data_IF_000832556291
#
_entry.id   IF_000832556291
#
_cell.length_a   1.000
_cell.length_b   1.000
_cell.length_c   1.000
_cell.angle_alpha   90.00
_cell.angle_beta   90.00
_cell.angle_gamma   90.00
#
_symmetry.space_group_name_H-M   'P 1'
#
loop_
_entity.id
_entity.type
_entity.pdbx_description
1 polymer ?
#
# COMPACT_ATOMS: atom_id res chain seq x y z
N UNK A 1 11.26 2.70 -11.76
CA UNK A 1 10.43 1.64 -10.61
C UNK A 1 9.54 2.41 -9.66
N UNK A 2 8.32 1.97 -10.13
CA UNK A 2 7.42 3.18 -8.90
C UNK A 2 7.53 2.48 -7.64
N UNK A 3 7.41 3.85 -6.85
CA UNK A 3 7.32 3.51 -5.25
C UNK A 3 6.23 4.61 -4.39
N UNK A 4 6.09 3.57 -3.36
CA UNK A 4 5.02 4.64 -2.87
C UNK A 4 5.36 5.04 -1.07
N UNK A 5 4.88 6.31 -1.42
CA UNK A 5 4.78 7.21 -0.07
C UNK A 5 4.12 7.38 0.65
N UNK A 6 4.22 7.82 1.71
CA UNK A 6 2.81 7.31 2.55
C UNK A 6 2.57 8.94 2.44
N UNK A 7 1.24 9.43 2.54
CA UNK A 7 0.66 10.99 1.72
C UNK A 7 -0.32 11.51 3.58
N UNK A 8 -1.16 12.41 2.99
CA UNK A 8 -1.56 13.05 4.12
C UNK A 8 -2.44 11.98 4.63
N UNK A 9 -3.02 11.35 3.94
CA UNK A 9 -4.05 10.60 5.18
C UNK A 9 -3.46 9.44 5.76
N UNK A 10 -1.95 8.96 5.40
CA UNK A 10 -1.42 7.75 6.45
C UNK A 10 -1.45 8.24 7.45
N UNK A 11 -1.57 6.35 8.63
CA UNK A 11 -1.63 6.41 9.97
C UNK A 11 -0.44 7.39 10.50
N UNK A 12 0.89 6.93 9.83
CA UNK A 12 2.08 7.13 10.29
C UNK A 12 2.52 8.62 9.60
N UNK A 13 1.40 9.43 9.09
CA UNK A 13 1.73 10.82 8.61
C UNK A 13 2.53 10.72 7.02
N UNK A 14 3.16 12.04 6.83
CA UNK A 14 3.94 12.22 4.96
C UNK A 14 5.62 11.81 5.40
N UNK A 15 5.62 11.16 4.66
CA UNK A 15 7.62 10.21 4.94
C UNK A 15 7.97 10.96 3.50
N UNK A 16 9.12 11.33 2.80
CA UNK A 16 10.33 11.33 2.21
C UNK A 16 10.27 10.07 1.78
N UNK A 17 10.55 8.70 2.29
CA UNK A 17 10.94 7.54 2.27
C UNK A 17 9.88 6.63 1.85
N UNK A 18 10.07 6.02 0.47
CA UNK A 18 9.46 4.54 0.25
C UNK A 18 9.22 3.91 1.23
N UNK A 19 7.78 3.52 0.89
CA UNK A 19 7.00 2.73 2.58
C UNK A 19 6.96 1.10 1.37
N UNK A 20 6.77 1.16 0.24
CA UNK A 20 6.36 0.15 -0.57
C UNK A 20 7.34 0.46 -2.23
N UNK A 21 7.78 -0.57 -2.94
CA UNK A 21 8.42 -0.36 -4.42
C UNK A 21 7.26 -1.53 -4.95
N UNK A 22 7.08 -0.66 -6.14
CA UNK A 22 5.99 -1.41 -6.93
C UNK A 22 6.37 -2.18 -8.21
N UNK A 23 6.78 -3.88 -7.96
CA UNK A 23 7.41 -4.72 -9.05
C UNK A 23 6.31 -5.81 -9.60
N UNK A 24 5.63 -5.42 -11.09
CA UNK A 24 4.93 -6.60 -11.42
C UNK A 24 3.73 -7.11 -10.82
N UNK A 25 2.98 -6.07 -10.88
CA UNK A 25 1.73 -5.75 -10.18
C UNK A 25 1.55 -6.05 -8.36
N UNK A 26 3.48 -5.91 -7.69
CA UNK A 26 2.62 -6.31 -6.09
C UNK A 26 3.63 -5.59 -5.55
N UNK A 27 3.07 -4.99 -4.60
CA UNK A 27 3.91 -3.43 -3.26
C UNK A 27 4.96 -4.55 -2.42
N UNK A 28 6.15 -3.92 -2.46
CA UNK A 28 7.14 -5.14 -1.51
C UNK A 28 7.65 -4.11 -0.76
N UNK A 29 7.26 -4.29 1.05
CA UNK A 29 8.29 -3.48 2.22
C UNK A 29 9.67 -3.11 1.02
N UNK A 30 9.53 -1.72 1.26
CA UNK A 30 10.96 -0.97 0.81
C UNK A 30 11.77 -0.39 2.04
N UNK A 31 12.79 -0.19 2.25
CA UNK A 31 13.66 0.67 2.92
C UNK A 31 13.21 1.39 4.26
N UNK A 32 12.14 2.38 3.58
CA UNK A 32 11.21 2.83 4.70
C UNK A 32 9.88 2.66 5.40
N UNK A 33 9.69 1.62 5.09
CA UNK A 33 8.56 0.89 5.49
C UNK A 33 9.05 0.62 7.60
N UNK A 34 8.01 1.32 8.32
CA UNK A 34 8.22 1.16 9.43
C UNK A 34 8.50 -0.37 10.34
N UNK A 35 8.29 -1.42 9.54
CA UNK A 35 8.24 -2.94 9.68
C UNK A 35 9.52 -3.11 9.26
N UNK A 36 10.18 -2.67 8.40
CA UNK A 36 11.63 -3.14 7.51
C UNK A 36 11.41 -3.42 5.92
N UNK A 37 12.16 -4.18 5.35
CA UNK A 37 12.49 -4.09 4.28
C UNK A 37 11.72 -5.54 3.92
N UNK A 38 11.29 -6.11 3.18
CA UNK A 38 10.82 -7.39 2.79
C UNK A 38 10.73 -8.42 1.43
N UNK A 39 11.31 -9.55 1.20
CA UNK A 39 11.25 -10.15 -0.22
C UNK A 39 9.91 -10.71 -0.45
N UNK A 40 8.84 -10.86 0.50
CA UNK A 40 7.55 -10.80 0.26
C UNK A 40 6.77 -10.01 -0.51
N UNK A 41 5.74 -10.21 -1.07
CA UNK A 41 4.79 -8.95 -1.26
C UNK A 41 3.56 -9.06 -0.38
N UNK A 42 3.81 -7.88 0.53
CA UNK A 42 2.63 -7.57 0.89
C UNK A 42 1.03 -7.29 0.83
N UNK A 43 1.55 -6.71 -1.18
CA UNK A 43 0.43 -6.04 -1.59
C UNK A 43 0.12 -7.06 -2.65
N UNK A 44 -1.20 -7.14 -3.66
CA UNK A 44 -1.01 -7.41 -5.26
C UNK A 44 -1.92 -6.27 -5.45
N UNK A 45 -1.72 -5.90 -6.94
CA UNK A 45 -2.65 -4.59 -7.02
C UNK A 45 -3.81 -5.61 -8.52
N UNK A 46 -4.69 -5.55 -8.35
CA UNK A 46 -5.78 -6.38 -9.62
C UNK A 46 -6.49 -5.38 -10.13
N UNK A 47 -6.47 -4.57 -11.33
CA UNK A 47 -7.30 -3.53 -12.08
C UNK A 47 -6.99 -2.29 -11.09
N UNK A 48 -7.62 -1.39 -10.45
CA UNK A 48 -7.69 -0.67 -9.47
C UNK A 48 -7.35 -0.73 -8.42
N UNK A 49 -7.44 -1.88 -7.72
CA UNK A 49 -8.01 -2.25 -6.53
C UNK A 49 -6.67 -3.16 -6.12
N UNK A 50 -6.14 -3.10 -4.55
CA UNK A 50 -5.06 -3.23 -3.56
C UNK A 50 -5.49 -4.19 -2.97
N UNK A 51 -4.89 -5.66 -3.21
CA UNK A 51 -4.94 -6.95 -1.82
C UNK A 51 -4.18 -7.41 -1.22
N UNK A 52 -4.44 -7.50 0.31
CA UNK A 52 -3.57 -7.69 0.84
C UNK A 52 -3.14 -9.97 0.43
N UNK A 53 -1.61 -9.85 0.28
CA UNK A 53 -0.89 -11.11 -0.46
C UNK A 53 -0.39 -11.68 0.54
N UNK A 54 0.06 -12.65 -0.22
CA UNK A 54 1.02 -13.98 1.31
C UNK A 54 1.67 -13.40 2.06
N UNK A 55 2.44 -12.20 2.14
CA UNK A 55 4.05 -11.95 2.26
C UNK A 55 3.23 -10.82 3.32
N UNK A 56 1.72 -10.62 3.41
CA UNK A 56 1.37 -9.30 4.36
C UNK A 56 1.33 -9.93 5.76
N UNK A 57 1.58 -9.11 6.90
CA UNK A 57 1.43 -9.90 8.71
C UNK A 57 0.35 -10.17 8.96
N UNK A 58 -0.89 -9.87 8.28
CA UNK A 58 -2.52 -9.93 8.46
C UNK A 58 -2.95 -11.07 7.78
N UNK A 59 -2.17 -11.05 7.00
CA UNK A 59 -2.23 -13.11 5.78
C UNK A 59 -3.26 -11.90 4.33
N UNK A 60 -3.51 -13.25 3.62
CA UNK A 60 -3.59 -12.98 2.22
C UNK A 60 -4.86 -12.44 2.65
N UNK A 61 -5.99 -11.99 1.92
CA UNK A 61 -7.20 -11.02 2.00
C UNK A 61 -7.69 -11.07 0.41
N UNK A 62 -9.11 -11.17 0.25
CA UNK A 62 -10.23 -11.13 -0.84
C UNK A 62 -11.10 -9.89 -0.71
N UNK A 63 -10.65 -9.19 -0.27
CA UNK A 63 -11.07 -7.79 -0.20
C UNK A 63 -10.20 -6.93 0.13
N UNK A 64 -10.30 -5.53 -0.92
CA UNK A 64 -9.38 -5.21 -1.30
C UNK A 64 -9.05 -3.78 0.09
N UNK A 65 -8.01 -3.40 0.37
CA UNK A 65 -7.41 -2.47 1.50
C UNK A 65 -7.54 -1.16 0.49
N UNK A 66 -7.47 -1.13 -0.55
CA UNK A 66 -7.33 0.05 -0.99
C UNK A 66 -7.91 0.21 -2.54
N UNK A 67 -8.09 1.37 -3.03
CA UNK A 67 -8.06 1.48 -4.54
C UNK A 67 -6.84 2.50 -5.23
N UNK A 68 -6.51 2.79 -6.24
CA UNK A 68 -6.16 3.26 -7.03
C UNK A 68 -6.62 4.26 -7.96
N UNK A 69 -6.62 5.59 -7.27
CA UNK A 69 -6.85 6.75 -8.52
C UNK A 69 -6.32 7.74 -8.53
N UNK A 70 -5.80 8.25 -9.73
CA UNK A 70 -4.53 9.00 -10.38
C UNK A 70 -3.68 8.85 -9.44
N UNK A 71 -2.62 8.27 -9.37
CA UNK A 71 -1.65 7.56 -9.18
C UNK A 71 -1.66 8.38 -7.82
N UNK A 72 -2.59 7.55 -6.61
CA UNK A 72 -2.68 7.33 -5.48
C UNK A 72 -3.62 6.35 -4.81
N UNK A 73 -3.16 5.98 -3.89
CA UNK A 73 -3.71 5.08 -2.99
C UNK A 73 -5.03 5.40 -1.87
N UNK A 74 -5.71 5.09 -1.91
CA UNK A 74 -6.91 5.65 -1.24
C UNK A 74 -7.80 4.45 0.17
N UNK A 75 -7.65 4.70 1.01
CA UNK A 75 -7.73 3.14 1.84
C UNK A 75 -9.65 2.60 1.65
N UNK A 76 -10.02 1.38 1.14
CA UNK A 76 -11.19 1.12 1.05
C UNK A 76 -12.07 0.71 2.54
N UNK A 77 -13.06 0.32 2.76
CA UNK A 77 -13.47 -0.18 3.67
C UNK A 77 -13.37 -1.61 4.45
N UNK A 78 -12.37 -2.43 3.37
CA UNK A 78 -12.13 -3.64 3.48
C UNK A 78 -10.56 -3.45 4.44
N UNK A 79 -10.11 -2.06 4.43
CA UNK A 79 -8.79 -1.86 5.46
C UNK A 79 -9.07 -2.08 6.61
N UNK A 80 -8.20 -2.73 7.74
CA UNK A 80 -8.84 -2.72 8.79
C UNK A 80 -8.57 -1.61 9.93
N UNK A 81 -7.68 -0.20 9.13
CA UNK A 81 -7.88 0.56 9.78
C UNK A 81 -9.21 1.62 9.23
N UNK A 82 -9.63 0.74 8.44
CA UNK A 82 -11.08 1.75 8.36
C UNK A 82 -10.51 2.62 6.50
N UNK A 83 -11.44 3.36 6.33
CA UNK A 83 -11.65 3.97 5.11
C UNK A 83 -11.63 5.17 4.88
N UNK A 84 -11.23 6.00 3.84
CA UNK A 84 -10.66 7.45 4.39
C UNK A 84 -10.76 8.37 2.83
N UNK A 85 -11.23 9.70 2.86
CA UNK A 85 -11.38 10.23 1.69
C UNK A 85 -9.83 11.37 1.35
N UNK A 86 -9.04 10.46 1.99
CA UNK A 86 -7.32 10.93 1.73
C UNK A 86 -6.36 10.20 1.56
N UNK A 87 -5.52 10.06 0.12
CA UNK A 87 -4.58 9.35 0.03
C UNK A 87 -3.68 9.06 1.15
N UNK A 88 -3.73 7.12 1.51
CA UNK A 88 -2.65 6.70 2.11
C UNK A 88 -1.21 6.84 1.48
N UNK A 89 -1.28 6.50 0.03
CA UNK A 89 -0.14 6.56 -0.57
C UNK A 89 -0.03 7.29 -1.94
N UNK A 90 1.05 8.26 -2.32
CA UNK A 90 1.43 8.73 -3.50
C UNK A 90 1.98 7.90 -4.09
N UNK A 91 1.51 7.20 -5.61
CA UNK A 91 3.12 6.71 -6.49
C UNK A 91 3.90 7.87 -7.13
N UNK A 92 4.92 7.13 -6.85
CA UNK A 92 6.15 8.25 -7.53
C UNK A 92 7.55 7.58 -8.01
#
# INVERSE_FOLDING_TARGET
MERLFPDAGHPYGVSPSAFFSLRDGKLYPDVGHPEGTGTAPWFSVRGDKVYPDEGHPHGVGNTPWFRIQAGRLYPEPGNPDGSGGLPWYSIR
#
